data_IF_001557345623
#
_entry.id   IF_001557345623
#
_cell.length_a   1.000
_cell.length_b   1.000
_cell.length_c   1.000
_cell.angle_alpha   90.00
_cell.angle_beta   90.00
_cell.angle_gamma   90.00
#
_symmetry.space_group_name_H-M   'P 1'
#
loop_
_entity.id
_entity.type
_entity.pdbx_description
1 polymer ?
#
# COMPACT_ATOMS: atom_id res chain seq x y z
N UNK A 1 -2.11 -19.57 4.85
CA UNK A 1 -3.78 -21.04 4.95
C UNK A 1 -3.15 -21.52 2.94
N UNK A 2 -2.97 -22.99 2.68
CA UNK A 2 -3.50 -23.03 1.50
C UNK A 2 -4.76 -22.54 0.51
N UNK A 3 -5.97 -22.32 1.30
CA UNK A 3 -6.63 -21.89 0.52
C UNK A 3 -6.35 -20.28 0.01
N UNK A 4 -6.08 -19.60 0.64
CA UNK A 4 -5.85 -17.96 -0.06
C UNK A 4 -4.33 -18.57 -0.76
N UNK A 5 -3.88 -19.30 -0.91
CA UNK A 5 -2.50 -19.34 -2.04
C UNK A 5 -3.81 -19.23 -3.50
N UNK A 6 -4.04 -21.37 -3.00
CA UNK A 6 -5.31 -21.10 -4.73
C UNK A 6 -6.19 -20.12 -4.72
N UNK A 7 -6.75 -19.86 -3.90
CA UNK A 7 -7.44 -18.02 -4.91
C UNK A 7 -6.67 -17.13 -5.52
N UNK A 8 -5.57 -17.11 -4.76
CA UNK A 8 -4.96 -15.70 -5.10
C UNK A 8 -4.34 -16.41 -6.56
N UNK A 9 -3.93 -17.60 -6.71
CA UNK A 9 -3.27 -17.78 -8.22
C UNK A 9 -4.52 -18.19 -9.23
N UNK A 10 -5.17 -18.76 -9.13
CA UNK A 10 -7.32 -18.54 -9.67
C UNK A 10 -7.13 -17.10 -10.21
N UNK A 11 -6.80 -16.18 -9.40
CA UNK A 11 -7.56 -14.82 -9.50
C UNK A 11 -6.06 -14.05 -10.73
N UNK A 12 -4.47 -14.71 -10.12
CA UNK A 12 -3.86 -13.98 -11.14
C UNK A 12 -3.94 -15.04 -12.65
N UNK A 13 -4.52 -15.72 -12.89
CA UNK A 13 -4.66 -16.48 -13.89
C UNK A 13 -5.80 -16.38 -14.96
N UNK A 14 -6.51 -15.92 -13.82
CA UNK A 14 -8.38 -15.19 -14.49
C UNK A 14 -7.87 -13.92 -14.97
N UNK A 15 -7.24 -13.19 -14.08
CA UNK A 15 -6.70 -11.67 -15.17
C UNK A 15 -6.28 -11.89 -16.46
N UNK A 16 -4.90 -12.43 -15.82
CA UNK A 16 -4.36 -12.68 -17.69
C UNK A 16 -4.53 -13.44 -18.33
N UNK A 17 -5.90 -14.14 -18.27
CA UNK A 17 -6.78 -14.76 -19.43
C UNK A 17 -7.76 -13.98 -20.30
N UNK A 18 -8.20 -13.51 -19.23
CA UNK A 18 -9.59 -12.24 -19.54
C UNK A 18 -9.13 -11.19 -20.55
N UNK A 19 -8.11 -10.77 -20.34
CA UNK A 19 -7.61 -9.22 -20.94
C UNK A 19 -8.03 -8.22 -20.35
N UNK A 20 -8.71 -8.34 -18.80
CA UNK A 20 -9.23 -7.41 -18.44
C UNK A 20 -7.68 -6.90 -17.37
N UNK A 21 -7.10 -6.21 -17.44
CA UNK A 21 -5.89 -4.90 -16.93
C UNK A 21 -6.47 -4.76 -15.78
N UNK A 22 -7.32 -4.96 -15.27
CA UNK A 22 -8.26 -4.04 -14.25
C UNK A 22 -9.63 -3.90 -14.39
N UNK A 23 -10.14 -5.73 -13.38
CA UNK A 23 -11.15 -6.05 -12.85
C UNK A 23 -11.82 -5.31 -12.06
N UNK A 24 -12.23 -4.19 -11.72
CA UNK A 24 -12.22 -3.39 -10.57
C UNK A 24 -12.43 -3.97 -9.17
N UNK A 25 -12.25 -3.10 -8.57
CA UNK A 25 -11.97 -3.75 -7.13
C UNK A 25 -13.18 -3.93 -6.77
N UNK A 26 -14.54 -3.30 -6.76
CA UNK A 26 -16.14 -3.75 -6.76
C UNK A 26 -16.66 -4.85 -7.53
N UNK A 27 -16.00 -5.26 -8.64
CA UNK A 27 -16.49 -6.53 -9.57
C UNK A 27 -15.88 -7.91 -8.82
N UNK A 28 -14.90 -7.69 -8.40
CA UNK A 28 -13.92 -8.71 -7.49
C UNK A 28 -14.47 -8.53 -6.32
N UNK A 29 -14.76 -7.90 -5.69
CA UNK A 29 -15.60 -7.76 -4.51
C UNK A 29 -16.98 -8.57 -4.90
N UNK A 30 -17.77 -8.54 -5.50
CA UNK A 30 -19.10 -8.90 -6.01
C UNK A 30 -18.66 -10.36 -6.11
N UNK A 31 -17.86 -11.11 -6.56
CA UNK A 31 -17.56 -12.06 -7.00
C UNK A 31 -17.34 -13.12 -6.11
N UNK A 32 -16.37 -12.35 -4.90
CA UNK A 32 -16.11 -13.01 -3.57
C UNK A 32 -16.84 -13.03 -2.42
N UNK A 33 -17.93 -11.74 -2.21
CA UNK A 33 -18.72 -11.71 -1.26
C UNK A 33 -20.15 -12.84 -1.88
N UNK A 34 -19.82 -13.18 -2.83
CA UNK A 34 -20.85 -13.93 -2.91
C UNK A 34 -20.29 -15.67 -2.89
N UNK A 35 -19.26 -16.13 -3.02
CA UNK A 35 -18.44 -17.32 -3.02
C UNK A 35 -18.22 -17.49 -1.22
N UNK A 36 -17.80 -16.64 -0.78
CA UNK A 36 -17.37 -16.55 0.72
C UNK A 36 -17.51 -15.98 1.90
N UNK A 37 -18.71 -14.89 1.21
CA UNK A 37 -19.28 -13.97 2.36
C UNK A 37 -18.43 -12.60 2.56
N UNK A 38 -19.27 -11.59 2.99
CA UNK A 38 -18.31 -10.42 3.10
C UNK A 38 -17.52 -9.93 3.81
N UNK A 39 -17.20 -10.43 5.27
CA UNK A 39 -16.29 -10.46 5.99
C UNK A 39 -15.03 -11.07 5.16
N UNK A 40 -15.09 -12.24 4.64
CA UNK A 40 -13.55 -12.67 4.27
C UNK A 40 -13.29 -12.48 3.22
N UNK A 41 -13.82 -12.00 2.24
CA UNK A 41 -14.39 -11.27 1.27
C UNK A 41 -13.38 -10.25 1.08
N UNK A 42 -13.61 -9.00 1.97
CA UNK A 42 -13.11 -8.08 1.88
C UNK A 42 -11.39 -8.62 3.04
N UNK A 43 -11.51 -8.81 3.85
CA UNK A 43 -9.81 -9.77 4.12
C UNK A 43 -9.27 -10.12 3.18
N UNK A 44 -9.25 -10.62 2.09
CA UNK A 44 -8.67 -11.56 0.88
C UNK A 44 -8.43 -10.36 0.05
N UNK A 45 -9.70 -9.57 -0.24
CA UNK A 45 -9.03 -8.13 -1.49
C UNK A 45 -8.17 -7.36 -0.57
N UNK A 46 -8.70 -7.29 0.22
CA UNK A 46 -7.25 -6.16 1.73
C UNK A 46 -6.19 -7.09 1.22
N UNK A 47 -5.92 -8.20 1.46
CA UNK A 47 -4.59 -8.81 1.24
C UNK A 47 -4.32 -8.76 -0.37
N UNK A 48 -4.61 -8.63 -1.37
CA UNK A 48 -4.65 -8.79 -2.68
C UNK A 48 -4.04 -6.79 -2.90
N UNK A 49 -4.55 -6.35 -2.50
CA UNK A 49 -4.41 -4.77 -3.08
C UNK A 49 -3.55 -4.60 -2.19
N UNK A 50 -3.27 -5.05 -1.20
CA UNK A 50 -2.30 -4.32 -0.13
C UNK A 50 -1.37 -4.73 -0.25
N UNK A 51 -0.86 -6.24 -1.40
CA UNK A 51 0.23 -6.88 -1.24
C UNK A 51 0.72 -5.62 -2.98
N UNK A 52 -0.23 -4.99 -3.22
CA UNK A 52 0.07 -4.62 -4.51
C UNK A 52 0.62 -3.28 -4.22
N UNK A 53 0.25 -2.32 -2.99
CA UNK A 53 0.32 -0.91 -2.41
C UNK A 53 1.98 -1.56 -2.15
N UNK A 54 1.95 -2.41 -1.30
CA UNK A 54 3.49 -2.87 -0.72
C UNK A 54 4.56 -2.67 -1.79
N UNK A 55 4.27 -3.57 -2.70
CA UNK A 55 4.81 -3.71 -4.12
C UNK A 55 5.56 -2.64 -4.86
N UNK A 56 4.30 -1.69 -4.68
CA UNK A 56 4.64 -0.01 -5.20
C UNK A 56 4.90 0.77 -4.29
N UNK A 57 4.85 0.95 -3.03
CA UNK A 57 5.51 1.51 -2.03
C UNK A 57 7.03 1.16 -2.06
N UNK A 58 7.47 -0.59 -2.16
CA UNK A 58 9.17 -1.31 -2.29
C UNK A 58 9.80 -0.27 -3.36
N UNK A 59 9.18 0.44 -4.26
CA UNK A 59 10.38 0.92 -5.62
C UNK A 59 10.44 1.75 -4.84
N UNK A 60 9.87 2.97 -4.24
CA UNK A 60 10.63 4.10 -3.61
C UNK A 60 11.80 4.11 -2.72
N UNK A 61 12.07 2.94 -2.43
CA UNK A 61 12.97 3.11 -1.54
C UNK A 61 14.47 2.92 -2.74
N UNK A 62 14.05 3.36 -4.10
CA UNK A 62 15.37 3.17 -5.13
C UNK A 62 14.83 4.79 -5.38
N UNK A 63 14.17 5.37 -4.90
CA UNK A 63 14.30 6.62 -5.50
C UNK A 63 15.24 7.38 -4.40
N UNK A 64 16.17 8.22 -5.20
CA UNK A 64 16.87 8.96 -4.09
C UNK A 64 16.58 9.78 -3.01
N UNK A 65 16.79 9.82 -1.51
CA UNK A 65 15.76 10.77 -0.57
C UNK A 65 15.33 11.69 -0.57
N UNK A 66 16.74 12.59 -1.33
CA UNK A 66 16.12 14.01 -1.60
C UNK A 66 15.07 14.33 -2.62
N UNK A 67 15.13 13.33 -3.45
CA UNK A 67 14.23 13.74 -4.82
C UNK A 67 12.65 13.08 -4.47
N UNK A 68 12.82 11.95 -3.10
CA UNK A 68 11.40 11.28 -2.83
C UNK A 68 11.19 12.56 -1.78
N UNK A 69 11.92 13.20 -0.86
CA UNK A 69 11.60 14.22 0.13
C UNK A 69 10.41 15.56 -0.86
N UNK A 70 11.04 15.86 -1.95
CA UNK A 70 10.44 16.77 -3.10
C UNK A 70 8.92 16.49 -3.59
N UNK A 71 8.91 14.74 -3.92
CA UNK A 71 7.89 14.12 -4.25
C UNK A 71 6.78 14.14 -3.08
N UNK A 72 7.25 13.89 -2.16
CA UNK A 72 6.28 13.45 -0.45
C UNK A 72 5.71 14.64 0.06
N UNK A 73 6.46 16.22 -0.56
CA UNK A 73 6.12 17.54 0.55
C UNK A 73 5.27 17.77 -0.41
N UNK A 74 4.56 17.55 -1.69
CA UNK A 74 3.49 18.13 -2.26
C UNK A 74 2.14 17.31 -1.73
N UNK A 75 1.96 16.19 -0.82
CA UNK A 75 1.26 15.02 -0.46
C UNK A 75 0.50 15.43 1.10
N UNK A 76 -0.59 15.28 1.04
CA UNK A 76 -0.92 15.87 2.73
C UNK A 76 -0.18 15.20 3.36
N UNK A 77 -0.09 15.72 4.76
CA UNK A 77 0.66 15.16 6.01
C UNK A 77 0.56 13.79 6.32
N UNK A 78 -0.77 13.38 6.00
CA UNK A 78 -1.52 12.23 6.43
C UNK A 78 -0.66 11.00 5.82
N UNK A 79 -0.55 11.21 4.25
CA UNK A 79 -0.08 10.40 2.85
C UNK A 79 1.68 10.41 2.90
N UNK A 80 1.83 11.71 3.46
CA UNK A 80 3.21 11.59 4.03
C UNK A 80 3.93 10.75 5.09
N UNK A 81 3.27 10.84 5.73
CA UNK A 81 2.92 9.86 7.05
C UNK A 81 3.09 8.57 6.86
N UNK A 82 2.67 7.95 6.24
CA UNK A 82 1.90 6.85 4.98
C UNK A 82 3.05 6.09 3.93
N UNK A 83 4.18 7.43 3.46
CA UNK A 83 5.10 6.94 2.60
C UNK A 83 5.88 6.66 3.98
N UNK A 84 6.61 7.16 4.58
CA UNK A 84 7.42 7.27 5.57
C UNK A 84 7.28 5.37 6.56
N UNK A 85 5.92 5.41 6.50
CA UNK A 85 6.01 3.90 7.56
C UNK A 85 6.33 2.79 6.21
N UNK A 86 5.95 2.92 4.93
CA UNK A 86 6.75 1.85 4.11
C UNK A 86 8.24 1.77 3.71
N UNK A 87 8.72 3.26 4.16
CA UNK A 87 10.14 3.06 3.71
C UNK A 87 11.25 2.07 4.68
N UNK A 88 12.35 1.77 4.39
CA UNK A 88 13.41 1.35 5.90
C UNK A 88 13.42 2.73 6.88
N UNK A 89 13.90 2.38 7.99
CA UNK A 89 14.35 3.51 8.83
C UNK A 89 15.47 3.97 8.31
N UNK A 90 16.08 3.64 7.66
CA UNK A 90 17.74 4.78 7.39
C UNK A 90 17.27 5.62 6.21
N UNK A 91 16.37 5.20 5.35
CA UNK A 91 15.68 5.88 4.01
C UNK A 91 14.28 6.85 4.45
N UNK A 92 13.92 6.45 5.65
CA UNK A 92 12.92 7.36 5.83
C UNK A 92 13.39 8.30 7.34
N UNK A 93 14.68 8.14 7.66
CA UNK A 93 15.52 9.33 8.35
C UNK A 93 16.05 10.05 7.36
N UNK A 94 16.71 9.49 6.34
CA UNK A 94 17.37 10.33 4.97
C UNK A 94 15.67 11.82 4.33
N UNK A 95 15.00 11.03 4.48
CA UNK A 95 13.53 11.48 3.59
C UNK A 95 13.35 12.96 4.76
N UNK A 96 13.43 12.13 5.90
CA UNK A 96 12.89 12.96 7.05
C UNK A 96 13.45 14.60 7.16
N UNK A 97 14.76 14.44 6.87
CA UNK A 97 16.36 15.69 7.18
C UNK A 97 15.94 16.61 6.26
N UNK A 98 15.39 16.32 4.71
CA UNK A 98 15.00 17.27 3.97
C UNK A 98 13.84 17.69 4.05
N UNK A 99 12.98 17.61 5.16
CA UNK A 99 12.03 18.21 5.25
C UNK A 99 12.12 19.39 6.63
N UNK A 100 11.51 20.28 6.85
CA UNK A 100 11.21 21.24 7.46
C UNK A 100 10.93 21.06 8.83
N UNK A 101 11.14 21.19 9.92
CA UNK A 101 11.53 20.99 11.61
C UNK A 101 9.62 21.17 12.08
N UNK A 102 9.10 21.97 11.50
CA UNK A 102 7.82 21.42 11.89
C UNK A 102 6.89 20.82 11.48
N UNK A 103 6.80 19.93 10.16
CA UNK A 103 6.55 19.16 8.89
C UNK A 103 7.10 18.18 9.75
N UNK A 104 8.56 17.71 9.67
CA UNK A 104 9.21 16.52 10.53
C UNK A 104 8.22 16.13 12.10
N UNK A 105 7.94 16.92 12.49
CA UNK A 105 7.28 16.63 13.98
C UNK A 105 6.06 16.21 13.56
N UNK A 106 5.07 17.18 12.86
CA UNK A 106 3.28 16.58 12.81
C UNK A 106 3.85 14.95 12.03
N UNK A 107 4.52 14.59 10.96
CA UNK A 107 4.91 13.39 10.09
C UNK A 107 4.78 12.65 11.49
N UNK A 108 5.86 12.76 12.44
CA UNK A 108 6.68 11.50 13.16
C UNK A 108 5.50 11.35 14.21
N UNK A 109 4.64 12.56 14.78
CA UNK A 109 3.43 12.53 15.89
C UNK A 109 2.29 11.41 14.47
N UNK A 110 2.23 11.43 13.15
CA UNK A 110 1.03 10.85 12.64
C UNK A 110 1.47 9.06 12.48
N UNK A 111 3.07 8.94 12.69
CA UNK A 111 3.72 8.05 12.22
C UNK A 111 3.41 6.79 13.56
N UNK A 112 3.71 7.90 14.72
CA UNK A 112 3.56 6.53 15.62
C UNK A 112 1.96 6.74 15.83
N UNK A 113 1.32 7.34 15.73
CA UNK A 113 -0.56 7.16 15.66
C UNK A 113 -1.18 6.34 14.65
N UNK A 114 -0.33 5.50 13.36
CA UNK A 114 -0.87 4.64 12.37
C UNK A 114 -0.50 3.78 13.35
N UNK A 115 -2.31 3.60 13.71
CA UNK A 115 -2.77 2.13 14.13
C UNK A 115 -3.21 1.13 12.94
N UNK A 116 -2.08 0.08 13.24
CA UNK A 116 -2.50 -0.84 11.95
C UNK A 116 -2.88 -0.38 10.12
N UNK A 117 -1.28 -0.76 9.76
CA UNK A 117 -1.32 -0.70 8.14
C UNK A 117 -0.97 -2.34 7.65
#
# INVERSE_FOLDING_TARGET
SMARKVINNFFDEFCEQSGINGASRSMLQGILNKALGTEIASSVINGIYGDEIRSRMARLQWVEPRQLAMLISEEHLQLQAVFLAFLTPEISAAVLSYLNESVQNEILYRVAKLNDV
#
